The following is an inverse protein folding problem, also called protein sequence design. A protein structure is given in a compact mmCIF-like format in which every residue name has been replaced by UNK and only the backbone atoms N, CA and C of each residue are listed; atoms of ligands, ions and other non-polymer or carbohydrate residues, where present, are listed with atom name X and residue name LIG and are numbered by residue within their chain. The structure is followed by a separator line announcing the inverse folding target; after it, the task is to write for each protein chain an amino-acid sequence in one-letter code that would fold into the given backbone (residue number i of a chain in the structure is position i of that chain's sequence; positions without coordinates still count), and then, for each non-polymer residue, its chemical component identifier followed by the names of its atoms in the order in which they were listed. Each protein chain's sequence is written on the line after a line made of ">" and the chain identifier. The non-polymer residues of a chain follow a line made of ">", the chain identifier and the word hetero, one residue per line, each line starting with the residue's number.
data_IF_219332869337
#
_entry.id   IF_219332869337
#
_cell.length_a   1.000
_cell.length_b   1.000
_cell.length_c   1.000
_cell.angle_alpha   90.00
_cell.angle_beta   90.00
_cell.angle_gamma   90.00
#
_symmetry.space_group_name_H-M   'P 1'
#
loop_
_entity.id
_entity.type
_entity.pdbx_description
1 polymer ?
#
# COMPACT_ATOMS: atom_id res chain seq x y z
N UNK A 1 64.25 0.67 4.61
CA UNK A 1 63.95 2.01 4.34
C UNK A 1 64.07 2.72 3.29
N UNK A 2 63.18 2.42 2.29
CA UNK A 2 63.36 3.66 1.21
C UNK A 2 61.90 3.34 0.07
N UNK A 3 61.62 4.30 0.15
CA UNK A 3 60.11 4.55 -0.36
C UNK A 3 59.73 3.65 -1.54
N UNK A 4 58.29 2.75 -1.41
CA UNK A 4 57.26 2.58 -2.88
C UNK A 4 56.65 3.46 -3.18
N UNK A 5 56.69 4.33 -4.03
CA UNK A 5 56.07 5.14 -4.47
C UNK A 5 54.17 4.55 -5.34
N UNK A 6 53.52 4.39 -4.82
CA UNK A 6 51.98 3.77 -5.54
C UNK A 6 51.85 4.43 -5.90
N UNK A 7 52.01 4.72 -7.14
CA UNK A 7 51.42 6.00 -8.22
C UNK A 7 49.65 5.38 -8.36
N UNK A 8 48.71 6.54 -8.07
CA UNK A 8 47.04 6.08 -8.64
C UNK A 8 47.24 5.95 -9.52
N UNK A 9 46.25 4.93 -10.89
CA UNK A 9 45.72 5.04 -11.77
C UNK A 9 44.41 6.13 -11.50
N UNK A 10 44.87 7.54 -12.66
CA UNK A 10 43.93 7.85 -12.83
C UNK A 10 42.45 7.47 -13.27
N UNK A 11 41.14 7.40 -12.65
CA UNK A 11 40.19 7.11 -13.06
C UNK A 11 39.32 7.95 -14.11
N UNK A 12 39.69 7.44 -15.41
CA UNK A 12 38.95 8.30 -16.65
C UNK A 12 37.17 7.34 -16.70
N UNK A 13 36.35 8.29 -16.93
CA UNK A 13 34.83 7.96 -16.83
C UNK A 13 34.83 8.14 -18.59
N UNK A 14 34.80 7.02 -19.06
CA UNK A 14 34.34 6.67 -20.39
C UNK A 14 32.68 7.46 -20.96
N UNK A 15 32.96 8.15 -21.70
CA UNK A 15 31.71 8.79 -22.66
C UNK A 15 31.17 8.33 -22.93
N UNK A 16 30.85 6.91 -23.42
CA UNK A 16 29.64 6.00 -23.94
C UNK A 16 28.27 5.66 -23.10
N UNK A 17 27.64 6.53 -22.61
CA UNK A 17 25.89 5.88 -23.11
C UNK A 17 25.30 6.87 -22.43
N UNK A 18 25.40 8.15 -24.00
CA UNK A 18 24.42 9.32 -23.35
C UNK A 18 24.13 9.55 -25.03
N UNK A 19 23.17 8.62 -25.61
CA UNK A 19 22.67 8.95 -27.00
C UNK A 19 21.58 7.69 -26.96
N UNK A 20 20.75 7.79 -26.58
CA UNK A 20 19.29 6.79 -26.72
C UNK A 20 17.83 7.52 -26.00
N UNK A 21 18.07 8.71 -25.51
CA UNK A 21 17.21 9.04 -25.02
C UNK A 21 16.95 10.76 -24.83
N UNK A 22 17.42 11.08 -26.47
CA UNK A 22 16.78 12.33 -26.93
C UNK A 22 15.69 12.20 -28.02
N UNK A 23 15.53 11.28 -28.52
CA UNK A 23 14.59 11.05 -29.69
C UNK A 23 12.91 11.28 -29.42
N UNK A 24 12.87 11.28 -27.72
CA UNK A 24 11.20 11.51 -27.44
C UNK A 24 10.60 12.92 -27.28
N UNK A 25 11.11 14.15 -27.69
CA UNK A 25 10.99 15.41 -27.31
C UNK A 25 11.08 16.53 -28.19
N UNK A 26 10.52 15.77 -30.29
CA UNK A 26 10.37 16.93 -31.17
C UNK A 26 9.51 16.02 -31.80
N UNK A 27 8.18 16.41 -31.24
CA UNK A 27 7.57 16.37 -32.64
C UNK A 27 6.60 17.92 -32.02
N UNK A 28 7.18 18.52 -31.72
CA UNK A 28 6.25 19.34 -31.02
C UNK A 28 5.60 20.55 -32.67
N UNK A 29 4.66 20.93 -32.81
CA UNK A 29 3.92 21.98 -33.52
C UNK A 29 4.04 22.18 -35.16
N UNK A 30 3.04 22.18 -35.72
CA UNK A 30 2.61 23.47 -36.36
C UNK A 30 1.48 22.72 -37.77
N UNK A 31 0.49 23.47 -37.78
CA UNK A 31 -0.17 24.21 -38.89
C UNK A 31 -0.90 23.41 -40.13
N UNK A 32 -2.06 23.94 -40.40
CA UNK A 32 -2.51 24.36 -41.38
C UNK A 32 -3.68 23.89 -42.14
N UNK A 33 -5.00 24.25 -41.45
CA UNK A 33 -5.84 25.10 -42.55
C UNK A 33 -6.51 24.43 -43.77
N UNK A 34 -7.48 23.97 -44.02
CA UNK A 34 -8.59 24.35 -44.76
C UNK A 34 -9.52 23.77 -44.73
N UNK A 35 -10.62 25.48 -44.49
CA UNK A 35 -11.94 25.49 -44.25
C UNK A 35 -12.70 24.76 -45.87
N UNK A 36 -14.04 24.31 -45.86
CA UNK A 36 -15.01 24.57 -46.37
C UNK A 36 -16.81 24.18 -45.64
N UNK A 37 -17.24 25.62 -45.32
CA UNK A 37 -18.48 25.23 -45.15
C UNK A 37 -19.51 24.33 -45.79
N UNK A 38 -20.63 24.04 -45.82
CA UNK A 38 -22.10 24.38 -45.29
C UNK A 38 -22.68 23.75 -44.45
N UNK A 39 -23.72 24.60 -43.86
CA UNK A 39 -24.68 24.20 -43.09
C UNK A 39 -25.90 22.97 -44.42
N UNK A 40 -26.64 22.57 -43.87
CA UNK A 40 -27.88 22.37 -43.82
C UNK A 40 -28.73 20.91 -43.19
N UNK A 41 -29.74 21.71 -42.60
CA UNK A 41 -30.94 21.21 -42.02
C UNK A 41 -31.34 19.27 -42.26
N UNK A 42 -32.33 18.56 -41.44
CA UNK A 42 -33.29 18.33 -41.36
C UNK A 42 -33.09 16.71 -41.03
N UNK A 43 -33.46 16.32 -40.44
CA UNK A 43 -34.83 15.13 -39.47
C UNK A 43 -34.93 14.34 -40.83
N UNK A 44 -34.98 13.82 -41.10
CA UNK A 44 -35.48 12.14 -41.75
C UNK A 44 -35.75 11.09 -40.76
N UNK A 45 -36.82 11.20 -40.00
CA UNK A 45 -37.52 9.52 -39.66
C UNK A 45 -37.58 8.90 -40.73
N UNK A 46 -36.95 7.62 -40.72
CA UNK A 46 -37.17 6.15 -41.54
C UNK A 46 -37.05 5.10 -40.34
N UNK A 47 -38.53 5.26 -39.60
CA UNK A 47 -39.34 3.95 -39.18
C UNK A 47 -38.39 2.63 -40.54
N UNK A 48 -37.34 2.08 -39.96
CA UNK A 48 -36.37 0.85 -40.42
C UNK A 48 -37.00 -0.27 -39.62
N UNK A 49 -37.25 -0.66 -39.84
CA UNK A 49 -38.22 -2.01 -39.14
C UNK A 49 -37.34 -2.76 -39.11
N UNK A 50 -35.87 -2.91 -38.59
CA UNK A 50 -34.60 -3.52 -38.57
C UNK A 50 -35.25 -4.60 -36.98
N UNK A 51 -35.10 -5.94 -38.01
CA UNK A 51 -35.47 -7.43 -36.98
C UNK A 51 -34.08 -7.24 -36.15
N UNK A 52 -34.05 -6.48 -35.01
CA UNK A 52 -33.77 -6.99 -33.85
C UNK A 52 -33.35 -8.75 -33.34
N UNK A 53 -32.34 -8.91 -33.92
CA UNK A 53 -31.65 -10.48 -33.50
C UNK A 53 -31.53 -10.36 -32.06
N UNK A 54 -32.28 -11.47 -31.28
CA UNK A 54 -31.84 -11.37 -29.27
C UNK A 54 -30.53 -11.51 -29.07
N UNK A 55 -29.41 -11.68 -29.85
CA UNK A 55 -28.14 -11.39 -29.34
C UNK A 55 -27.37 -10.07 -29.48
N UNK A 56 -28.24 -9.18 -30.42
CA UNK A 56 -27.53 -7.49 -30.05
C UNK A 56 -28.24 -6.37 -29.20
N UNK A 57 -29.70 -7.62 -27.97
CA UNK A 57 -29.61 -6.36 -27.33
C UNK A 57 -29.08 -7.09 -26.39
N UNK A 58 -28.20 -7.85 -26.20
CA UNK A 58 -27.42 -8.60 -24.67
C UNK A 58 -26.07 -8.08 -24.88
N UNK A 59 -25.61 -7.36 -26.12
CA UNK A 59 -24.50 -6.22 -25.68
C UNK A 59 -24.98 -4.99 -25.58
N UNK A 60 -25.84 -4.56 -25.60
CA UNK A 60 -26.10 -3.27 -25.22
C UNK A 60 -26.23 -3.05 -23.87
N UNK A 61 -26.80 -4.15 -23.14
CA UNK A 61 -26.82 -4.32 -21.56
C UNK A 61 -26.08 -4.90 -20.79
N UNK A 62 -24.40 -5.13 -21.61
CA UNK A 62 -23.69 -5.99 -20.84
C UNK A 62 -22.63 -4.20 -20.86
N UNK A 63 -22.78 -3.58 -21.88
CA UNK A 63 -22.16 -2.12 -21.63
C UNK A 63 -22.37 -1.05 -20.93
N UNK A 64 -23.58 -1.06 -20.70
CA UNK A 64 -24.13 -0.40 -19.47
C UNK A 64 -23.60 -0.97 -18.02
N UNK A 65 -24.14 -1.97 -18.03
CA UNK A 65 -23.03 -2.68 -16.69
C UNK A 65 -21.77 -2.40 -15.92
N UNK A 66 -20.98 -2.78 -17.43
CA UNK A 66 -19.81 -2.61 -16.77
C UNK A 66 -19.13 -0.74 -16.88
N UNK A 67 -19.95 0.05 -17.10
CA UNK A 67 -19.72 1.42 -17.18
C UNK A 67 -20.15 2.10 -15.98
N UNK A 68 -21.08 1.29 -15.36
CA UNK A 68 -22.00 1.45 -13.31
C UNK A 68 -20.81 0.77 -12.71
N UNK A 69 -19.74 -0.26 -12.99
CA UNK A 69 -19.00 -0.82 -11.78
C UNK A 69 -17.78 0.27 -12.30
N UNK A 70 -17.20 0.81 -12.77
CA UNK A 70 -16.26 1.46 -13.18
C UNK A 70 -16.36 3.01 -12.65
N UNK A 71 -17.41 3.69 -12.24
CA UNK A 71 -17.28 4.24 -11.60
C UNK A 71 -17.49 4.74 -10.07
N UNK A 72 -17.19 3.66 -9.32
CA UNK A 72 -16.50 4.03 -7.88
C UNK A 72 -15.32 3.57 -7.75
N UNK A 73 -14.56 4.02 -8.36
CA UNK A 73 -12.83 4.13 -7.53
C UNK A 73 -12.23 5.79 -8.20
N UNK A 74 -13.03 6.78 -7.69
CA UNK A 74 -12.30 7.86 -7.46
C UNK A 74 -11.60 7.33 -6.27
N UNK A 75 -10.45 7.45 -5.90
CA UNK A 75 -9.53 7.78 -4.38
C UNK A 75 -10.33 8.62 -3.85
N UNK A 76 -11.38 7.44 -2.87
CA UNK A 76 -11.55 7.59 -1.36
C UNK A 76 -9.70 7.18 -0.65
N UNK A 77 -8.84 7.94 -0.72
CA UNK A 77 -7.86 7.97 0.29
C UNK A 77 -9.34 7.64 1.42
N UNK A 78 -9.51 6.94 1.73
CA UNK A 78 -10.15 6.87 3.33
C UNK A 78 -8.89 6.53 4.26
N UNK A 79 -8.31 7.17 4.98
CA UNK A 79 -7.46 7.06 5.99
C UNK A 79 -8.56 6.40 6.68
N UNK A 80 -8.32 5.06 6.89
CA UNK A 80 -8.83 4.56 7.84
C UNK A 80 -9.38 5.25 9.20
N UNK A 81 -10.37 5.67 9.49
CA UNK A 81 -11.00 6.77 10.54
C UNK A 81 -10.54 5.73 11.71
N UNK A 82 -9.18 5.63 12.11
CA UNK A 82 -8.71 4.83 13.65
C UNK A 82 -9.13 5.81 14.62
N UNK A 83 -9.84 7.08 14.82
CA UNK A 83 -10.28 8.26 15.90
C UNK A 83 -11.46 7.33 16.28
N UNK A 84 -12.54 6.76 14.92
CA UNK A 84 -13.69 5.94 14.82
C UNK A 84 -13.57 4.94 15.06
N UNK A 85 -12.45 4.16 15.17
CA UNK A 85 -12.56 2.86 15.77
C UNK A 85 -11.88 2.78 17.07
N UNK A 86 -11.24 3.93 17.51
CA UNK A 86 -10.88 4.00 18.88
C UNK A 86 -12.30 4.08 19.41
N UNK A 87 -13.11 5.02 18.95
CA UNK A 87 -13.99 5.16 19.96
C UNK A 87 -15.58 4.56 19.99
N UNK A 88 -15.21 3.44 18.65
CA UNK A 88 -16.23 2.24 19.14
C UNK A 88 -15.53 1.33 20.13
N UNK A 89 -14.55 1.16 20.92
CA UNK A 89 -14.15 0.31 21.66
C UNK A 89 -14.25 0.94 23.01
N UNK A 90 -14.90 0.53 24.09
CA UNK A 90 -15.79 0.64 25.07
C UNK A 90 -14.73 1.05 25.95
N UNK A 91 -14.71 1.15 27.42
CA UNK A 91 -14.24 2.22 28.04
C UNK A 91 -12.77 2.20 28.82
N UNK A 92 -11.88 3.47 28.52
CA UNK A 92 -10.18 3.55 28.78
C UNK A 92 -9.81 3.10 27.54
N UNK A 93 -9.93 3.85 26.53
CA UNK A 93 -8.40 3.79 25.67
C UNK A 93 -7.14 4.13 26.91
N UNK A 94 -5.81 3.47 26.48
CA UNK A 94 -5.03 3.55 27.78
C UNK A 94 -4.64 4.77 27.94
N UNK A 95 -4.07 5.52 28.85
CA UNK A 95 -3.08 6.92 29.05
C UNK A 95 -1.96 6.82 28.19
N UNK A 96 -1.51 8.01 27.63
CA UNK A 96 -0.29 8.02 26.86
C UNK A 96 0.62 7.17 27.37
N UNK A 97 1.01 7.60 28.93
CA UNK A 97 1.82 6.57 29.92
C UNK A 97 1.91 5.57 29.70
N UNK A 98 0.77 4.62 29.84
CA UNK A 98 0.39 3.25 30.12
C UNK A 98 0.79 2.57 28.07
N UNK A 99 -0.03 3.50 27.16
CA UNK A 99 0.61 3.06 25.66
C UNK A 99 2.35 2.98 25.75
N UNK A 100 2.82 4.43 26.24
CA UNK A 100 4.41 4.41 26.20
C UNK A 100 4.90 3.40 26.56
N UNK A 101 4.72 2.73 27.95
CA UNK A 101 5.41 1.70 28.78
C UNK A 101 4.88 0.33 28.51
N UNK A 102 3.66 0.38 28.12
CA UNK A 102 3.07 -1.32 27.47
C UNK A 102 3.44 -1.65 25.91
N UNK A 103 4.44 -0.64 25.29
CA UNK A 103 4.57 -0.92 23.44
C UNK A 103 5.75 -2.07 23.55
N UNK A 104 6.61 -1.68 24.41
CA UNK A 104 7.70 -2.45 24.36
C UNK A 104 7.29 -3.57 24.70
N UNK A 105 6.24 -4.16 25.48
CA UNK A 105 6.11 -5.37 25.83
C UNK A 105 4.83 -5.98 24.98
N UNK A 106 4.13 -5.72 24.66
CA UNK A 106 3.55 -6.03 23.38
C UNK A 106 4.09 -6.24 22.06
N UNK A 107 5.30 -5.43 21.85
CA UNK A 107 6.29 -5.33 21.02
C UNK A 107 7.34 -6.56 20.79
N UNK A 108 7.39 -6.82 22.10
CA UNK A 108 8.53 -8.33 22.67
C UNK A 108 7.32 -9.73 22.49
N UNK A 109 6.30 -9.38 22.70
CA UNK A 109 5.01 -11.05 22.78
C UNK A 109 4.91 -11.33 21.35
N UNK A 110 5.31 -9.51 20.44
CA UNK A 110 4.94 -10.19 19.14
C UNK A 110 6.03 -11.09 18.27
N UNK A 111 7.34 -10.63 18.97
CA UNK A 111 8.38 -11.13 18.53
C UNK A 111 8.57 -12.96 18.72
N UNK A 112 7.33 -12.98 20.01
CA UNK A 112 7.30 -14.35 20.43
C UNK A 112 6.88 -15.27 20.11
N UNK A 113 6.12 -15.06 18.92
CA UNK A 113 5.58 -15.90 18.01
C UNK A 113 6.37 -16.24 16.94
N UNK A 114 7.61 -15.81 17.27
CA UNK A 114 8.78 -17.06 16.27
C UNK A 114 8.61 -18.32 16.74
N UNK A 115 9.10 -18.49 18.12
CA UNK A 115 9.52 -19.39 18.43
C UNK A 115 8.05 -20.87 18.86
N UNK A 116 6.75 -20.19 18.47
CA UNK A 116 5.42 -20.73 18.62
C UNK A 116 5.27 -21.21 16.97
N UNK A 117 5.25 -20.39 16.00
CA UNK A 117 5.38 -20.71 14.57
C UNK A 117 6.15 -21.44 14.28
N UNK A 118 8.00 -21.48 14.40
CA UNK A 118 8.80 -22.55 14.00
C UNK A 118 9.40 -23.32 14.37
N UNK A 119 9.37 -23.23 16.06
CA UNK A 119 10.11 -24.44 17.07
C UNK A 119 8.89 -25.59 17.56
N UNK A 120 7.81 -25.19 17.84
CA UNK A 120 6.64 -25.57 17.99
C UNK A 120 5.55 -26.26 17.18
N UNK A 121 5.66 -25.39 15.83
CA UNK A 121 4.72 -25.70 15.09
C UNK A 121 3.10 -25.50 15.52
N UNK A 122 2.90 -25.16 16.40
CA UNK A 122 1.48 -24.50 17.21
C UNK A 122 0.89 -23.09 16.58
N UNK A 123 0.40 -23.59 15.30
CA UNK A 123 -0.26 -22.53 14.71
C UNK A 123 -1.21 -21.75 15.08
N UNK A 124 -1.83 -22.22 15.44
CA UNK A 124 -3.43 -22.30 16.92
C UNK A 124 -2.78 -21.03 17.61
N UNK A 125 -2.11 -21.59 18.10
CA UNK A 125 -1.51 -20.61 19.38
C UNK A 125 -0.71 -19.49 19.16
N UNK A 126 0.01 -19.72 17.85
CA UNK A 126 0.58 -18.89 17.14
C UNK A 126 -0.53 -17.50 16.96
N UNK A 127 -1.19 -17.88 16.17
CA UNK A 127 -2.40 -17.17 15.50
C UNK A 127 -2.69 -16.12 16.64
N UNK A 128 -3.30 -16.94 17.77
CA UNK A 128 -3.84 -16.60 19.09
C UNK A 128 -2.76 -15.27 19.57
N UNK A 129 -1.57 -16.12 19.53
CA UNK A 129 -0.85 -15.05 19.91
C UNK A 129 -0.46 -13.26 19.62
N UNK A 130 -0.29 -13.89 17.93
CA UNK A 130 -0.55 -13.01 17.33
C UNK A 130 -1.24 -12.02 17.37
N UNK A 131 -2.45 -12.31 17.45
CA UNK A 131 -3.56 -11.38 17.26
C UNK A 131 -4.11 -10.71 18.57
N UNK A 132 -4.00 -11.40 19.52
CA UNK A 132 -3.83 -10.88 20.86
C UNK A 132 -2.73 -9.31 21.03
N UNK A 133 -1.77 -9.49 20.87
CA UNK A 133 -0.20 -9.00 20.99
C UNK A 133 -0.35 -8.13 19.73
N UNK A 134 -1.24 -7.94 18.28
CA UNK A 134 -1.72 -6.88 17.32
C UNK A 134 -2.27 -6.13 18.04
N UNK A 135 -3.66 -6.74 18.31
CA UNK A 135 -4.64 -5.53 18.74
C UNK A 135 -4.07 -4.79 19.87
N UNK A 136 -3.61 -5.61 21.03
CA UNK A 136 -2.76 -4.30 21.80
C UNK A 136 -1.98 -3.53 21.36
N UNK A 137 -0.96 -3.76 20.59
CA UNK A 137 -0.10 -2.96 19.76
C UNK A 137 -1.00 -1.79 19.00
N UNK A 138 -2.08 -2.22 18.25
CA UNK A 138 -2.73 -1.24 17.78
C UNK A 138 -3.21 -0.37 18.67
N UNK A 139 -3.82 -0.27 19.77
CA UNK A 139 -4.18 0.64 20.68
C UNK A 139 -3.13 1.37 21.57
N UNK A 140 -1.89 0.90 21.78
CA UNK A 140 -0.74 2.01 22.16
C UNK A 140 -0.34 2.55 20.63
N UNK A 141 0.20 1.99 19.83
CA UNK A 141 0.27 3.08 18.64
C UNK A 141 -0.64 4.37 18.17
N UNK A 142 -1.78 3.49 18.58
CA UNK A 142 -2.60 5.04 18.09
C UNK A 142 -3.11 5.87 18.68
N UNK A 143 -2.63 5.30 19.93
CA UNK A 143 -2.57 6.70 21.55
C UNK A 143 -1.43 7.89 21.26
N UNK A 144 -0.23 6.92 20.92
CA UNK A 144 0.92 7.65 20.82
C UNK A 144 1.06 8.20 19.13
N UNK A 145 0.28 7.75 18.56
CA UNK A 145 -0.03 8.69 17.09
C UNK A 145 -0.43 9.66 17.05
N UNK A 146 -1.89 9.50 18.03
CA UNK A 146 -2.49 10.98 18.44
C UNK A 146 -1.93 12.03 19.55
N UNK A 147 -1.14 11.86 20.05
CA UNK A 147 0.03 12.58 21.09
C UNK A 147 0.92 13.23 20.11
N UNK A 148 1.58 13.07 19.07
CA UNK A 148 2.80 13.42 18.85
C UNK A 148 2.08 14.78 17.74
N UNK A 149 2.88 15.33 17.38
CA UNK A 149 2.70 17.25 16.37
C UNK A 149 2.29 16.17 14.91
N UNK A 150 1.62 17.52 14.77
CA UNK A 150 0.96 16.95 12.83
C UNK A 150 2.12 16.81 11.64
N UNK A 151 3.04 17.34 12.23
CA UNK A 151 4.50 17.40 11.17
C UNK A 151 4.76 15.93 11.38
N UNK A 152 4.93 14.87 12.47
CA UNK A 152 5.52 13.87 12.52
C UNK A 152 4.49 12.52 12.38
N UNK A 153 3.06 12.78 11.87
CA UNK A 153 1.83 11.97 12.19
C UNK A 153 1.57 10.93 11.01
N UNK A 154 2.09 11.68 9.67
CA UNK A 154 1.99 11.21 8.44
C UNK A 154 3.08 10.14 8.20
N UNK A 155 4.17 10.53 9.01
CA UNK A 155 5.30 9.25 8.64
C UNK A 155 4.93 8.11 9.92
N UNK A 156 4.62 8.26 10.67
CA UNK A 156 4.28 7.42 11.82
C UNK A 156 2.86 6.65 11.29
N UNK A 157 2.01 7.33 10.03
CA UNK A 157 0.91 6.62 10.15
C UNK A 157 1.19 5.69 8.37
N UNK A 158 2.20 5.87 7.78
CA UNK A 158 2.46 4.80 7.29
C UNK A 158 3.73 3.60 7.63
N UNK A 159 4.22 4.24 8.44
CA UNK A 159 4.81 2.69 9.47
C UNK A 159 3.67 1.77 10.35
N UNK A 160 2.62 2.55 10.57
CA UNK A 160 1.80 2.06 11.18
C UNK A 160 0.95 0.67 10.28
N UNK A 161 0.52 1.69 8.77
CA UNK A 161 0.14 0.76 8.00
C UNK A 161 0.54 -0.10 7.52
N UNK A 162 2.12 -0.44 6.94
CA UNK A 162 2.88 -0.92 6.94
C UNK A 162 3.42 -2.11 7.71
N UNK A 163 3.45 -1.67 8.90
CA UNK A 163 3.64 -2.80 10.00
C UNK A 163 2.54 -3.83 10.15
N UNK A 164 1.07 -3.46 10.30
CA UNK A 164 -0.13 -4.04 10.72
C UNK A 164 -0.45 -4.71 9.47
N UNK A 165 -0.08 -4.13 8.14
CA UNK A 165 -0.64 -4.89 6.70
C UNK A 165 0.80 -6.34 6.53
N UNK A 166 1.80 -5.88 7.16
CA UNK A 166 2.81 -7.16 7.39
C UNK A 166 1.89 -8.47 8.39
N UNK A 167 1.89 -8.03 9.43
CA UNK A 167 1.22 -8.65 10.32
C UNK A 167 -0.51 -9.42 9.87
N UNK A 168 -1.07 -8.59 9.33
CA UNK A 168 -2.08 -9.39 8.40
C UNK A 168 -1.76 -10.65 7.50
N UNK A 169 -0.93 -10.29 6.67
CA UNK A 169 -0.32 -11.30 5.63
C UNK A 169 0.37 -12.28 6.85
N UNK A 170 0.80 -12.27 7.43
CA UNK A 170 1.71 -12.98 8.64
C UNK A 170 0.57 -14.07 8.98
N UNK A 171 -0.59 -13.19 9.61
CA UNK A 171 -1.95 -14.06 10.05
C UNK A 171 -2.52 -15.11 8.97
N UNK A 172 -2.43 -14.57 7.71
CA UNK A 172 -3.02 -15.49 6.68
C UNK A 172 -1.89 -16.44 5.94
N UNK A 173 -0.66 -16.73 6.04
CA UNK A 173 0.53 -17.32 5.80
C UNK A 173 0.56 -18.44 6.71
N UNK A 174 0.45 -18.16 7.84
CA UNK A 174 0.21 -18.78 9.15
C UNK A 174 -0.78 -19.40 9.30
N UNK A 175 -1.96 -19.11 8.25
CA UNK A 175 -3.15 -20.07 8.63
C UNK A 175 -3.09 -20.99 7.07
N UNK A 176 -2.53 -20.83 5.96
CA UNK A 176 -2.24 -21.35 5.11
C UNK A 176 -1.05 -22.65 4.99
N UNK A 177 -0.51 -22.27 6.55
CA UNK A 177 1.06 -23.33 6.57
C UNK A 177 2.01 -22.73 5.68
N UNK A 178 2.21 -21.39 5.18
CA UNK A 178 3.19 -21.51 4.07
C UNK A 178 4.53 -21.04 4.86
N UNK A 179 5.36 -21.84 5.28
CA UNK A 179 6.21 -21.51 6.09
C UNK A 179 7.41 -20.51 5.30
N UNK A 180 7.56 -20.63 4.13
CA UNK A 180 9.01 -20.21 3.88
C UNK A 180 8.21 -18.31 3.35
N UNK A 181 7.16 -17.89 3.05
CA UNK A 181 6.21 -16.90 3.37
C UNK A 181 6.38 -16.52 4.98
N UNK A 182 5.84 -17.17 5.74
CA UNK A 182 5.40 -16.71 7.06
C UNK A 182 7.12 -16.33 7.76
N UNK A 183 8.15 -16.68 7.43
CA UNK A 183 9.51 -16.70 7.58
C UNK A 183 10.42 -15.30 7.21
N UNK A 184 9.65 -14.78 5.57
CA UNK A 184 9.85 -13.37 4.70
C UNK A 184 8.72 -12.67 5.38
N UNK A 185 7.88 -12.79 5.72
CA UNK A 185 6.92 -11.56 6.54
C UNK A 185 7.15 -11.90 7.98
N UNK A 186 7.93 -12.61 8.65
CA UNK A 186 7.84 -12.28 10.25
C UNK A 186 9.53 -11.58 10.24
N UNK A 187 10.51 -11.55 9.18
CA UNK A 187 11.64 -10.59 8.99
C UNK A 187 10.97 -9.26 8.79
N UNK A 188 10.35 -9.18 7.91
CA UNK A 188 9.99 -7.94 7.54
C UNK A 188 8.81 -7.35 8.61
N UNK A 189 8.33 -7.81 9.48
CA UNK A 189 7.49 -7.39 11.01
C UNK A 189 8.78 -6.98 11.55
N UNK A 190 9.83 -7.79 11.95
CA UNK A 190 10.51 -7.38 12.97
C UNK A 190 11.70 -5.97 12.73
N UNK A 191 11.73 -5.80 11.09
CA UNK A 191 12.01 -4.88 10.61
C UNK A 191 11.03 -3.75 11.03
N UNK A 192 9.73 -3.80 10.59
CA UNK A 192 8.92 -2.14 10.47
C UNK A 192 8.77 -2.16 12.13
N UNK A 193 8.71 -3.22 13.33
CA UNK A 193 8.61 -3.21 14.13
C UNK A 193 10.15 -2.14 14.99
N UNK A 194 11.05 -2.89 14.85
CA UNK A 194 11.99 -1.52 14.73
C UNK A 194 12.03 -0.27 14.38
N UNK A 195 11.70 0.05 13.33
CA UNK A 195 11.61 1.57 12.62
C UNK A 195 10.36 2.22 13.03
N UNK A 196 9.06 1.44 13.47
CA UNK A 196 8.13 1.79 14.80
C UNK A 196 8.72 2.47 15.83
N UNK A 197 9.66 1.38 16.58
CA UNK A 197 10.09 1.86 18.03
C UNK A 197 10.78 3.04 18.00
N UNK A 198 11.58 3.09 16.76
CA UNK A 198 12.63 3.95 16.66
C UNK A 198 12.03 5.60 16.32
N UNK A 199 10.88 4.94 15.78
CA UNK A 199 10.49 6.50 14.98
C UNK A 199 9.52 7.57 16.41
N UNK A 200 8.99 6.28 17.75
CA UNK A 200 8.57 7.23 18.96
C UNK A 200 9.73 7.94 19.80
#
# INVERSE_FOLDING_TARGET
>A
MMMIRLTSPAFVPSAACQTQQQQRCLRYNSSSSSRIKPANQQQQLKDGKRKVGRRTAVLLLYATVTALVMQKQEASGSGMDWEQMLKSSGPSAPTLEEAVTGIRGHARSLLEVKGLLLEQDSWSEAQRLLRKSSSNLKIDLSSIIQSKPPALRPRLRALYSALFTTVSRLDYAARERDVALVWQLYERMAVALEEVLSAI
#
